data_IF_816405945651
#
_entry.id   IF_816405945651
#
_cell.length_a   1.000
_cell.length_b   1.000
_cell.length_c   1.000
_cell.angle_alpha   90.00
_cell.angle_beta   90.00
_cell.angle_gamma   90.00
#
_symmetry.space_group_name_H-M   'P 1'
#
loop_
_entity.id
_entity.type
_entity.pdbx_description
1 polymer ?
#
# COMPACT_ATOMS: atom_id res chain seq x y z
N UNK A 1 -23.22 -31.56 -14.53
CA UNK A 1 -22.02 -32.50 -14.00
C UNK A 1 -21.57 -30.87 -13.10
N UNK A 2 -20.96 -31.12 -11.53
CA UNK A 2 -20.44 -30.25 -10.99
C UNK A 2 -19.08 -30.58 -9.92
N UNK A 3 -18.18 -30.33 -10.12
CA UNK A 3 -16.51 -30.59 -9.40
C UNK A 3 -17.35 -29.93 -8.20
N UNK A 4 -17.39 -30.93 -6.81
CA UNK A 4 -17.08 -30.84 -5.49
C UNK A 4 -15.66 -30.49 -4.75
N UNK A 5 -14.62 -31.53 -4.47
CA UNK A 5 -14.06 -32.17 -4.01
C UNK A 5 -12.67 -31.91 -4.57
N UNK A 6 -11.51 -31.28 -4.46
CA UNK A 6 -10.26 -31.50 -4.84
C UNK A 6 -9.67 -32.41 -3.97
N UNK A 7 -8.93 -33.74 -4.05
CA UNK A 7 -8.38 -34.46 -2.92
C UNK A 7 -6.49 -34.69 -2.83
N UNK A 8 -6.49 -34.33 -1.93
CA UNK A 8 -5.02 -34.32 -1.64
C UNK A 8 -4.15 -35.44 -0.78
N UNK A 9 -3.81 -36.27 -1.00
CA UNK A 9 -2.93 -37.33 -0.52
C UNK A 9 -2.09 -36.84 0.61
N UNK A 10 -2.26 -37.28 1.70
CA UNK A 10 -1.18 -36.59 2.70
C UNK A 10 -0.07 -37.63 3.69
N UNK A 11 0.34 -37.72 4.44
CA UNK A 11 1.36 -38.27 5.01
C UNK A 11 0.58 -38.72 6.29
N UNK A 12 0.51 -37.38 6.89
CA UNK A 12 -0.30 -37.57 8.03
C UNK A 12 -1.42 -36.46 8.00
N UNK A 13 -2.56 -37.22 7.93
CA UNK A 13 -4.01 -36.22 7.57
C UNK A 13 -4.17 -35.05 8.83
N UNK A 14 -4.05 -35.96 10.42
CA UNK A 14 -4.39 -35.05 11.38
C UNK A 14 -3.05 -33.10 10.99
N UNK A 15 -1.78 -33.84 10.80
CA UNK A 15 -1.22 -32.96 10.93
C UNK A 15 -1.50 -32.26 9.62
N UNK A 16 -2.02 -31.98 8.73
CA UNK A 16 -2.52 -31.57 7.73
C UNK A 16 -3.75 -30.92 7.82
N UNK A 17 -4.53 -31.57 8.66
CA UNK A 17 -5.88 -30.89 8.87
C UNK A 17 -5.21 -29.22 10.07
N UNK A 18 -3.91 -29.63 10.69
CA UNK A 18 -4.05 -28.27 11.65
C UNK A 18 -3.40 -27.40 11.00
N UNK A 19 -2.50 -27.69 10.02
CA UNK A 19 -1.98 -26.94 8.89
C UNK A 19 -2.75 -25.93 8.24
N UNK A 20 -3.77 -26.49 7.52
CA UNK A 20 -5.03 -25.92 7.16
C UNK A 20 -6.45 -25.15 8.02
N UNK A 21 -6.27 -25.56 8.93
CA UNK A 21 -7.64 -25.08 9.95
C UNK A 21 -6.52 -23.81 10.61
N UNK A 22 -5.51 -23.87 11.02
CA UNK A 22 -4.45 -23.00 11.93
C UNK A 22 -4.16 -21.51 10.79
N UNK A 23 -3.84 -21.76 9.47
CA UNK A 23 -3.12 -20.87 8.54
C UNK A 23 -4.46 -20.55 7.60
N UNK A 24 -5.47 -21.51 7.12
CA UNK A 24 -6.45 -21.02 5.92
C UNK A 24 -7.78 -20.59 6.38
N UNK A 25 -8.06 -21.45 8.32
CA UNK A 25 -9.13 -21.32 8.32
C UNK A 25 -9.96 -22.10 8.32
N UNK A 26 -9.54 -23.34 7.51
CA UNK A 26 -10.42 -24.78 7.00
C UNK A 26 -10.82 -25.46 7.63
N UNK A 27 -12.26 -25.96 7.96
CA UNK A 27 -13.06 -26.42 9.65
C UNK A 27 -13.07 -27.55 8.71
N UNK A 28 -13.21 -28.98 9.55
CA UNK A 28 -13.77 -30.78 9.30
C UNK A 28 -15.39 -30.42 9.02
N UNK A 29 -15.93 -30.92 7.77
CA UNK A 29 -17.52 -31.11 7.56
C UNK A 29 -17.39 -32.28 7.86
N UNK A 30 -16.61 -33.50 7.66
CA UNK A 30 -16.62 -34.53 8.13
C UNK A 30 -15.75 -35.55 8.03
N UNK A 31 -15.62 -36.39 9.20
CA UNK A 31 -14.52 -37.55 9.14
C UNK A 31 -14.68 -39.04 8.62
N UNK A 32 -13.54 -39.30 7.84
CA UNK A 32 -13.67 -41.05 7.84
C UNK A 32 -12.67 -41.48 8.52
N UNK A 33 -12.31 -42.65 8.17
CA UNK A 33 -11.39 -43.61 8.24
C UNK A 33 -10.42 -43.06 7.67
N UNK A 34 -8.91 -42.38 7.37
CA UNK A 34 -8.30 -42.00 6.83
C UNK A 34 -8.71 -40.65 5.40
N UNK A 35 -9.88 -40.27 6.00
CA UNK A 35 -9.86 -39.11 5.07
C UNK A 35 -11.16 -38.11 5.59
N UNK A 36 -10.35 -36.73 5.56
CA UNK A 36 -11.07 -35.80 5.84
C UNK A 36 -11.71 -34.20 4.94
N UNK A 37 -12.63 -34.39 5.46
CA UNK A 37 -13.44 -33.32 4.04
C UNK A 37 -13.77 -32.01 5.08
N UNK A 38 -12.58 -30.97 4.26
CA UNK A 38 -12.72 -29.76 4.92
C UNK A 38 -13.80 -29.05 4.53
N UNK A 39 -14.28 -27.72 5.03
CA UNK A 39 -14.66 -26.44 4.17
C UNK A 39 -14.16 -26.24 2.96
N UNK A 40 -14.26 -25.31 1.54
CA UNK A 40 -13.98 -25.16 0.63
C UNK A 40 -13.94 -26.38 -0.55
N UNK A 41 -14.11 -27.60 -0.07
CA UNK A 41 -14.05 -28.71 -0.94
C UNK A 41 -12.99 -29.40 -0.82
N UNK A 42 -11.69 -29.07 0.12
CA UNK A 42 -10.64 -29.63 0.12
C UNK A 42 -10.75 -31.17 1.25
N UNK A 43 -10.42 -31.80 0.26
CA UNK A 43 -10.38 -33.39 0.99
C UNK A 43 -8.97 -33.99 1.30
N UNK A 44 -8.96 -34.53 2.43
CA UNK A 44 -7.46 -35.13 3.14
C UNK A 44 -7.05 -36.40 3.11
N UNK A 45 -6.89 -37.47 2.37
CA UNK A 45 -6.97 -38.56 2.15
C UNK A 45 -5.21 -39.08 2.76
N UNK A 46 -5.26 -40.51 4.00
CA UNK A 46 -4.45 -41.13 3.73
C UNK A 46 -3.56 -41.71 2.77
N UNK A 47 -2.28 -41.16 3.19
CA UNK A 47 -1.57 -42.10 2.07
C UNK A 47 -1.46 -43.33 1.44
N UNK A 48 -1.32 -44.45 2.91
CA UNK A 48 -1.32 -45.82 2.67
C UNK A 48 -2.34 -46.21 2.19
N UNK A 49 -3.54 -45.75 2.74
CA UNK A 49 -4.91 -45.80 2.23
C UNK A 49 -5.13 -45.54 0.61
N UNK A 50 -4.60 -44.59 0.48
CA UNK A 50 -5.08 -44.10 -0.92
C UNK A 50 -3.80 -45.30 -1.64
N UNK A 51 -2.67 -45.46 -1.69
CA UNK A 51 -1.80 -46.32 -2.35
C UNK A 51 -2.53 -47.76 -2.54
N UNK A 52 -3.25 -48.06 -1.38
CA UNK A 52 -3.94 -49.59 -1.69
C UNK A 52 -5.31 -49.66 -2.43
N UNK A 53 -5.32 -48.44 -2.39
CA UNK A 53 -6.70 -48.32 -3.16
C UNK A 53 -6.64 -48.21 -4.93
N UNK A 54 -5.42 -47.29 -5.06
CA UNK A 54 -5.22 -47.59 -6.32
C UNK A 54 -4.14 -47.98 -6.73
N UNK A 55 -3.39 -49.40 -6.00
CA UNK A 55 -2.39 -49.63 -6.46
C UNK A 55 -1.16 -49.09 -6.94
N UNK A 56 -1.05 -47.96 -6.81
CA UNK A 56 0.44 -47.18 -6.71
C UNK A 56 0.57 -46.57 -6.11
N UNK A 57 2.12 -45.89 -6.33
CA UNK A 57 2.95 -45.49 -4.83
C UNK A 57 2.69 -43.78 -5.50
N UNK A 58 2.51 -43.10 -4.34
CA UNK A 58 2.19 -41.38 -4.13
C UNK A 58 3.47 -40.99 -4.60
N UNK A 59 3.53 -40.26 -5.73
CA UNK A 59 4.80 -38.80 -5.77
C UNK A 59 4.96 -37.95 -5.40
N UNK A 60 5.36 -37.70 -4.33
CA UNK A 60 5.67 -36.42 -3.44
C UNK A 60 6.02 -35.24 -4.52
N UNK A 61 5.47 -34.12 -3.87
CA UNK A 61 6.22 -32.86 -4.64
C UNK A 61 6.25 -32.54 -6.22
N UNK A 62 5.09 -33.18 -7.06
CA UNK A 62 4.70 -33.31 -8.15
C UNK A 62 4.64 -31.60 -8.89
N UNK A 63 4.49 -30.58 -8.32
CA UNK A 63 4.55 -29.38 -8.95
C UNK A 63 3.45 -29.33 -10.16
N UNK A 64 2.59 -30.54 -10.45
CA UNK A 64 1.88 -30.24 -11.51
C UNK A 64 0.60 -30.18 -10.81
N UNK A 65 0.15 -29.43 -9.82
CA UNK A 65 -1.53 -28.92 -9.59
C UNK A 65 -1.05 -27.97 -8.27
N UNK A 66 -1.47 -26.82 -8.11
CA UNK A 66 -1.85 -25.52 -7.34
C UNK A 66 -3.02 -25.72 -6.51
N UNK A 67 -3.02 -25.23 -5.13
CA UNK A 67 -4.14 -25.07 -4.70
C UNK A 67 -3.70 -23.46 -4.62
N UNK A 68 -5.22 -22.17 -5.39
CA UNK A 68 -5.28 -21.08 -5.18
C UNK A 68 -6.15 -20.78 -4.23
N UNK A 69 -5.67 -19.71 -3.30
CA UNK A 69 -6.45 -19.02 -2.01
C UNK A 69 -6.45 -17.21 -2.77
N UNK A 70 -7.83 -16.73 -2.15
CA UNK A 70 -7.67 -15.61 -2.56
C UNK A 70 -7.57 -15.15 -0.72
N UNK A 71 -6.75 -13.65 -1.26
CA UNK A 71 -6.64 -12.98 0.36
C UNK A 71 -6.60 -11.48 -0.07
N UNK A 72 -6.91 -10.52 0.41
CA UNK A 72 -6.61 -9.06 -0.23
C UNK A 72 -6.03 -8.30 0.89
N UNK A 73 -5.60 -9.32 2.22
CA UNK A 73 -4.51 -8.93 3.28
C UNK A 73 -3.61 -9.05 3.16
N UNK A 74 -2.81 -9.80 2.10
CA UNK A 74 -1.73 -10.74 2.05
C UNK A 74 -0.45 -9.77 2.93
N UNK A 75 -0.41 -8.74 3.26
CA UNK A 75 0.71 -8.16 4.12
C UNK A 75 0.12 -8.76 5.15
N UNK A 76 -0.81 -8.65 5.99
CA UNK A 76 -0.93 -9.70 7.07
C UNK A 76 -1.37 -10.71 7.33
N UNK A 77 -1.27 -11.54 5.84
CA UNK A 77 -1.30 -13.00 6.04
C UNK A 77 0.22 -13.37 6.30
N UNK A 78 0.97 -12.74 5.42
CA UNK A 78 2.74 -13.09 5.39
C UNK A 78 3.28 -12.94 6.93
N UNK A 79 2.61 -11.67 7.85
CA UNK A 79 2.82 -11.64 8.90
C UNK A 79 2.67 -13.07 9.88
N UNK A 80 1.64 -13.15 9.52
CA UNK A 80 1.02 -14.38 10.28
C UNK A 80 1.58 -15.86 10.04
N UNK A 81 2.11 -16.11 8.71
CA UNK A 81 2.48 -17.29 8.45
C UNK A 81 3.98 -17.25 8.81
N UNK A 82 4.75 -15.86 9.63
CA UNK A 82 6.04 -15.79 10.14
C UNK A 82 6.10 -15.71 11.64
N UNK A 83 4.75 -15.63 11.86
CA UNK A 83 4.61 -15.60 13.26
C UNK A 83 4.08 -17.23 14.17
N UNK A 84 3.65 -18.30 13.22
CA UNK A 84 2.82 -19.65 13.17
C UNK A 84 4.33 -20.62 13.80
N UNK A 85 3.72 -21.03 14.32
CA UNK A 85 4.58 -22.55 14.64
C UNK A 85 5.28 -23.50 13.42
N UNK A 86 4.56 -22.75 12.28
CA UNK A 86 4.72 -24.00 11.30
C UNK A 86 6.20 -23.40 10.30
N UNK A 87 7.00 -24.80 10.16
CA UNK A 87 8.38 -24.30 9.50
C UNK A 87 7.38 -23.82 8.07
N UNK A 88 7.69 -23.26 7.26
CA UNK A 88 6.78 -22.32 6.01
C UNK A 88 8.09 -22.59 4.97
N UNK A 89 7.81 -23.33 4.12
CA UNK A 89 8.56 -23.54 2.57
C UNK A 89 8.24 -22.69 1.40
N UNK A 90 8.97 -21.32 1.61
CA UNK A 90 8.50 -20.58 0.47
C UNK A 90 8.84 -21.07 -0.86
N UNK A 91 8.26 -20.91 -1.91
CA UNK A 91 8.99 -20.88 -3.15
C UNK A 91 8.99 -19.09 -3.52
N UNK A 92 8.15 -17.87 -3.07
CA UNK A 92 8.22 -17.14 -3.09
C UNK A 92 7.46 -16.56 -2.41
N UNK A 93 8.09 -15.35 -1.30
CA UNK A 93 7.64 -14.59 -0.18
C UNK A 93 6.59 -13.35 -1.30
N UNK A 94 5.95 -12.50 -0.11
CA UNK A 94 5.06 -11.61 -0.63
C UNK A 94 5.78 -11.10 -2.13
N UNK A 95 5.11 -10.91 -2.91
CA UNK A 95 5.71 -9.68 -4.15
C UNK A 95 4.24 -10.07 -5.16
N UNK A 96 4.99 -8.81 -5.92
CA UNK A 96 3.67 -8.26 -6.54
C UNK A 96 4.41 -9.22 -8.34
N UNK A 97 3.03 -9.44 -8.81
CA UNK A 97 3.88 -10.34 -10.37
C UNK A 97 3.22 -9.47 -11.54
N UNK A 98 3.43 -9.77 -12.60
CA UNK A 98 3.83 -8.82 -13.99
C UNK A 98 2.19 -8.36 -13.87
N UNK A 99 1.06 -8.60 -13.61
CA UNK A 99 -0.27 -8.45 -13.40
C UNK A 99 -0.41 -7.24 -12.87
N UNK A 100 0.44 -6.59 -11.79
CA UNK A 100 -0.48 -5.91 -10.39
C UNK A 100 -0.65 -6.62 -9.44
N UNK A 101 -1.08 -7.77 -9.44
CA UNK A 101 -1.77 -9.27 -8.55
C UNK A 101 -0.29 -8.97 -7.68
N UNK A 102 -0.61 -9.15 -6.09
CA UNK A 102 0.23 -9.69 -5.01
C UNK A 102 -0.15 -10.90 -4.55
N UNK A 103 1.44 -11.73 -4.24
CA UNK A 103 0.70 -12.91 -4.41
C UNK A 103 2.14 -14.01 -3.28
N UNK A 104 1.63 -14.76 -2.54
CA UNK A 104 2.22 -15.87 -1.60
C UNK A 104 2.50 -17.13 -2.14
N UNK A 105 3.83 -17.60 -2.34
CA UNK A 105 3.78 -19.40 -2.88
C UNK A 105 4.74 -19.88 -1.92
N UNK A 106 3.52 -21.08 -1.16
CA UNK A 106 4.29 -22.12 -0.17
C UNK A 106 4.31 -23.45 -0.46
N UNK A 107 4.42 -24.56 0.23
CA UNK A 107 4.29 -25.55 -0.14
C UNK A 107 3.51 -25.63 1.23
N UNK A 108 2.69 -27.08 1.45
CA UNK A 108 2.30 -27.41 2.23
C UNK A 108 3.36 -28.52 3.13
N UNK A 109 2.86 -28.95 4.16
CA UNK A 109 3.71 -30.22 4.88
C UNK A 109 3.83 -31.37 3.93
N UNK A 110 3.39 -32.10 3.09
CA UNK A 110 3.40 -32.81 2.16
C UNK A 110 4.23 -32.44 0.75
N UNK A 111 3.97 -31.20 0.42
CA UNK A 111 4.82 -30.49 -0.29
C UNK A 111 4.04 -29.95 -1.64
N UNK A 112 2.34 -29.84 -1.33
CA UNK A 112 1.72 -30.02 -2.52
C UNK A 112 1.64 -28.12 -2.75
N UNK A 113 1.98 -27.53 -3.89
CA UNK A 113 1.93 -26.28 -3.76
C UNK A 113 0.43 -24.87 -3.47
N UNK A 114 0.47 -24.03 -2.76
CA UNK A 114 -0.11 -23.17 -2.39
C UNK A 114 0.49 -21.65 -2.66
N UNK A 115 -0.89 -21.47 -4.05
CA UNK A 115 -1.00 -19.99 -4.08
C UNK A 115 -1.77 -19.24 -3.56
N UNK A 116 -1.52 -18.13 -2.41
CA UNK A 116 -2.08 -16.82 -2.13
C UNK A 116 -2.07 -15.33 -2.70
N UNK A 117 -3.12 -15.34 -3.52
CA UNK A 117 -3.24 -14.17 -3.96
C UNK A 117 -4.20 -13.27 -3.53
N UNK A 118 -3.88 -11.85 -4.13
CA UNK A 118 -5.47 -11.21 -3.76
C UNK A 118 -6.07 -10.98 -5.27
N UNK A 119 -7.32 -10.23 -4.94
CA UNK A 119 -8.08 -10.77 -6.17
C UNK A 119 -8.43 -9.42 -7.27
N UNK A 120 -8.41 -9.74 -8.09
CA UNK A 120 -7.88 -8.93 -9.49
C UNK A 120 -8.23 -7.65 -9.30
N UNK A 121 -9.75 -7.31 -8.63
CA UNK A 121 -10.75 -5.82 -8.82
C UNK A 121 -9.95 -5.75 -7.44
N UNK A 122 -9.24 -6.31 -6.44
CA UNK A 122 -8.30 -5.89 -5.15
C UNK A 122 -6.82 -4.96 -5.58
N UNK A 123 -6.24 -5.78 -6.85
CA UNK A 123 -5.42 -5.04 -6.97
C UNK A 123 -5.53 -4.20 -7.51
N UNK A 124 -6.48 -3.90 -8.81
CA UNK A 124 -6.82 -2.89 -9.67
C UNK A 124 -6.94 -1.61 -9.08
N UNK A 125 -8.09 -1.80 -7.97
CA UNK A 125 -8.35 -0.82 -6.44
C UNK A 125 -7.01 -0.41 -6.13
N UNK A 126 -6.20 -1.20 -5.95
CA UNK A 126 -5.00 -0.49 -5.04
C UNK A 126 -4.01 0.05 -6.22
N UNK A 127 -4.29 -0.16 -7.26
CA UNK A 127 -3.39 1.04 -8.36
C UNK A 127 -4.05 2.11 -8.18
N UNK A 128 -5.28 2.18 -8.92
CA UNK A 128 -6.20 3.77 -8.75
C UNK A 128 -5.79 4.13 -7.46
N UNK A 129 -5.70 3.84 -6.00
CA UNK A 129 -5.43 4.42 -5.14
C UNK A 129 -3.78 5.10 -4.93
N UNK A 130 -3.04 4.48 -5.29
CA UNK A 130 -2.11 4.83 -5.88
C UNK A 130 -1.53 6.07 -6.41
N UNK A 131 -2.39 5.86 -7.92
CA UNK A 131 -2.27 6.94 -8.88
C UNK A 131 -2.78 7.84 -8.07
N UNK A 132 -4.09 7.95 -7.35
CA UNK A 132 -4.86 9.30 -7.05
C UNK A 132 -3.67 10.05 -5.60
N UNK A 133 -3.43 8.99 -5.05
CA UNK A 133 -2.37 9.85 -4.32
C UNK A 133 -1.06 10.06 -4.61
N UNK A 134 -0.58 9.85 -5.64
CA UNK A 134 0.61 10.42 -6.46
C UNK A 134 -0.11 12.15 -7.06
N UNK A 135 -1.10 11.55 -8.25
CA UNK A 135 -1.63 12.88 -8.55
C UNK A 135 -1.86 14.08 -7.10
N UNK A 136 -2.66 13.65 -6.47
CA UNK A 136 -2.50 14.75 -5.20
C UNK A 136 -1.39 15.12 -4.29
N UNK A 137 -0.47 14.51 -4.75
CA UNK A 137 1.20 14.99 -3.49
C UNK A 137 1.19 15.72 -5.38
N UNK A 138 1.53 15.36 -6.36
CA UNK A 138 1.95 16.36 -7.31
C UNK A 138 1.57 17.61 -7.55
N UNK A 139 0.12 17.74 -7.08
CA UNK A 139 -0.58 19.18 -7.15
C UNK A 139 -0.52 19.90 -6.26
N UNK A 140 -0.07 19.04 -5.17
CA UNK A 140 -0.11 19.82 -3.73
C UNK A 140 1.41 20.30 -3.66
N UNK A 141 2.61 20.13 -4.11
CA UNK A 141 3.25 20.17 -4.57
C UNK A 141 3.53 21.59 -5.25
N UNK A 142 3.36 21.47 -6.50
CA UNK A 142 2.83 22.50 -7.20
C UNK A 142 2.26 23.90 -6.61
N UNK A 143 1.34 23.54 -5.80
CA UNK A 143 0.44 24.41 -5.22
C UNK A 143 1.03 25.28 -4.35
N UNK A 144 1.87 24.83 -3.61
CA UNK A 144 2.97 25.22 -2.74
C UNK A 144 4.12 25.95 -2.85
N UNK A 145 4.62 25.27 -4.23
CA UNK A 145 5.64 26.29 -5.10
C UNK A 145 5.16 27.38 -5.45
N UNK A 146 4.08 27.35 -5.74
CA UNK A 146 3.07 28.90 -6.87
C UNK A 146 2.68 29.30 -5.87
N UNK A 147 2.70 29.06 -4.37
CA UNK A 147 2.13 30.14 -3.33
C UNK A 147 3.61 30.84 -2.74
N UNK A 148 4.85 30.05 -2.66
CA UNK A 148 6.37 30.85 -2.54
C UNK A 148 6.39 31.37 -3.46
N UNK A 149 6.46 31.59 -4.72
CA UNK A 149 7.26 31.55 -5.69
C UNK A 149 6.43 32.99 -6.94
N UNK A 150 5.09 32.58 -6.47
CA UNK A 150 3.92 32.87 -7.69
C UNK A 150 3.96 32.35 -8.35
N UNK A 151 2.79 32.38 -9.59
CA UNK A 151 2.46 31.61 -10.57
C UNK A 151 3.05 31.74 -11.59
N UNK A 152 3.92 30.80 -12.16
CA UNK A 152 4.33 30.54 -13.87
C UNK A 152 3.93 29.30 -14.39
N UNK A 153 3.41 29.96 -15.41
CA UNK A 153 2.88 28.89 -16.62
C UNK A 153 4.33 28.44 -17.57
N UNK A 154 4.89 27.35 -16.66
CA UNK A 154 5.78 26.69 -17.07
C UNK A 154 5.66 25.34 -16.98
N UNK A 155 6.50 24.58 -17.76
CA UNK A 155 6.50 22.80 -17.06
C UNK A 155 7.41 22.51 -15.43
N UNK A 156 6.99 21.78 -15.02
CA UNK A 156 7.52 21.54 -13.77
C UNK A 156 8.27 19.82 -13.94
N UNK A 157 9.25 20.26 -12.72
CA UNK A 157 10.17 18.61 -12.52
C UNK A 157 10.19 18.04 -11.28
N UNK A 158 9.49 17.34 -10.70
CA UNK A 158 9.71 16.89 -9.51
C UNK A 158 10.22 15.44 -9.22
N UNK A 159 11.23 15.42 -8.37
CA UNK A 159 11.90 14.05 -7.85
C UNK A 159 11.76 13.52 -6.78
N UNK A 160 11.27 12.08 -7.28
CA UNK A 160 10.70 11.42 -5.97
C UNK A 160 11.95 10.53 -5.68
N UNK A 161 12.02 9.35 -4.76
CA UNK A 161 12.78 8.05 -4.31
C UNK A 161 11.96 7.06 -4.67
N UNK A 162 13.02 6.16 -4.97
CA UNK A 162 12.18 4.59 -5.42
C UNK A 162 11.12 4.71 -4.02
N UNK A 163 11.41 4.56 -2.46
CA UNK A 163 10.78 4.67 -1.69
C UNK A 163 9.32 5.03 -1.48
N UNK A 164 9.35 6.67 -1.65
CA UNK A 164 8.63 7.03 -1.49
C UNK A 164 7.07 6.88 -2.72
N UNK A 165 7.31 6.57 -3.53
CA UNK A 165 6.52 5.54 -4.61
C UNK A 165 6.44 4.48 -4.30
N UNK A 166 6.87 3.69 -3.99
CA UNK A 166 6.61 2.12 -3.03
C UNK A 166 5.74 2.29 -2.02
N UNK A 167 5.29 3.57 -1.14
CA UNK A 167 4.77 3.91 -0.14
C UNK A 167 3.79 4.30 -1.08
N UNK A 168 3.30 5.35 -2.00
CA UNK A 168 2.41 5.18 -2.36
C UNK A 168 1.28 4.45 -2.99
N UNK A 169 1.81 2.86 -3.70
CA UNK A 169 1.51 1.99 -4.27
C UNK A 169 1.02 0.43 -3.31
N UNK A 170 1.89 0.94 -1.74
CA UNK A 170 2.26 -0.16 -0.97
C UNK A 170 2.89 -1.73 -1.90
N UNK A 171 3.93 -1.34 -2.36
CA UNK A 171 4.46 -2.27 -3.53
C UNK A 171 5.81 -2.53 -3.15
N UNK A 172 6.66 -3.34 -3.26
CA UNK A 172 7.74 -3.71 -2.95
C UNK A 172 8.79 -3.56 -4.88
N UNK A 173 8.34 -2.88 -5.05
CA UNK A 173 9.03 -2.78 -6.95
C UNK A 173 10.12 -2.22 -6.77
N UNK A 174 10.90 -2.94 -7.15
CA UNK A 174 12.39 -2.39 -7.85
C UNK A 174 12.06 -0.73 -9.24
N UNK A 175 13.42 -0.46 -9.01
CA UNK A 175 13.17 0.31 -9.79
C UNK A 175 12.19 0.56 -11.34
N UNK A 176 12.86 -0.65 -11.61
CA UNK A 176 12.27 -1.21 -13.02
C UNK A 176 11.01 -1.60 -13.41
N UNK A 177 10.29 -2.30 -12.29
CA UNK A 177 8.72 -2.61 -11.98
C UNK A 177 7.94 -1.53 -12.06
N UNK A 178 8.73 -0.54 -11.15
CA UNK A 178 7.79 0.94 -10.54
C UNK A 178 8.07 1.78 -11.74
N UNK A 179 8.62 1.82 -12.65
CA UNK A 179 8.78 2.53 -13.89
C UNK A 179 7.59 1.99 -15.24
N UNK A 180 7.58 0.85 -15.17
CA UNK A 180 6.58 0.41 -15.78
C UNK A 180 5.28 0.01 -15.62
N UNK A 181 4.94 -0.05 -13.92
CA UNK A 181 3.71 0.90 -12.98
C UNK A 181 3.21 1.98 -13.71
N UNK A 182 4.43 3.25 -13.74
CA UNK A 182 4.44 4.29 -13.58
C UNK A 182 3.80 4.64 -15.46
N UNK A 183 3.84 3.65 -16.24
CA UNK A 183 3.45 3.99 -17.91
C UNK A 183 2.18 4.38 -17.94
N UNK A 184 1.15 4.15 -16.87
CA UNK A 184 -0.44 4.37 -16.93
C UNK A 184 -0.51 5.51 -16.13
N UNK A 185 0.41 6.24 -15.71
CA UNK A 185 -0.49 7.44 -15.14
C UNK A 185 -0.39 8.64 -15.79
N UNK A 186 0.04 8.80 -16.79
CA UNK A 186 0.07 10.01 -17.93
C UNK A 186 -1.21 9.48 -18.69
N UNK A 187 -1.69 8.45 -19.35
CA UNK A 187 -3.10 8.46 -20.01
C UNK A 187 -4.52 8.61 -18.17
N UNK A 188 -4.29 8.01 -17.71
CA UNK A 188 -5.25 8.76 -16.80
C UNK A 188 -5.30 9.52 -16.18
N UNK A 189 -4.45 10.61 -15.61
CA UNK A 189 -4.67 11.67 -15.62
C UNK A 189 -4.32 13.33 -16.92
N UNK A 190 -4.05 12.86 -17.60
CA UNK A 190 -3.65 13.36 -19.13
C UNK A 190 -5.04 14.63 -19.29
N UNK A 191 -6.17 14.80 -19.03
CA UNK A 191 -6.68 15.66 -18.99
C UNK A 191 -6.38 17.06 -17.69
N UNK A 192 -6.06 16.46 -16.69
CA UNK A 192 -5.78 17.28 -15.74
C UNK A 192 -4.22 17.86 -15.96
N UNK A 193 -2.98 17.10 -15.56
CA UNK A 193 -1.27 17.24 -15.91
C UNK A 193 -1.12 17.77 -17.24
N UNK A 194 -2.02 17.55 -18.29
CA UNK A 194 -1.41 17.18 -19.18
C UNK A 194 -0.64 15.73 -19.85
N UNK A 195 0.80 16.05 -20.80
CA UNK A 195 1.43 14.84 -21.33
C UNK A 195 2.58 14.61 -20.07
N UNK A 196 2.19 14.08 -18.54
CA UNK A 196 3.28 13.73 -18.38
C UNK A 196 4.33 12.89 -18.26
N UNK A 197 5.40 12.64 -18.04
CA UNK A 197 6.65 11.72 -18.39
C UNK A 197 7.65 11.51 -17.40
N UNK A 198 7.26 9.95 -17.48
CA UNK A 198 8.05 9.74 -16.19
C UNK A 198 9.59 8.91 -16.63
N UNK A 199 11.08 9.14 -15.91
CA UNK A 199 11.83 8.60 -16.00
C UNK A 199 12.77 8.52 -14.42
N UNK A 200 13.41 7.73 -14.73
CA UNK A 200 14.56 7.30 -13.44
C UNK A 200 15.84 7.04 -14.03
N UNK A 201 16.64 7.38 -12.98
CA UNK A 201 18.05 6.77 -13.19
C UNK A 201 18.20 6.05 -11.54
N UNK A 202 18.88 4.75 -11.38
CA UNK A 202 18.78 4.27 -10.29
C UNK A 202 17.32 4.36 -9.16
N UNK A 203 17.30 4.48 -8.37
CA UNK A 203 16.42 4.78 -7.26
C UNK A 203 15.35 6.16 -7.39
N UNK A 204 16.05 6.96 -7.68
CA UNK A 204 15.29 8.63 -8.34
C UNK A 204 14.63 8.43 -9.46
N UNK A 205 13.17 8.82 -9.42
CA UNK A 205 12.23 9.08 -10.16
C UNK A 205 12.10 10.55 -10.69
N UNK A 206 12.27 11.58 -12.17
CA UNK A 206 11.91 12.25 -12.76
C UNK A 206 10.35 12.47 -13.34
N UNK A 207 9.46 13.07 -12.58
CA UNK A 207 7.88 13.45 -13.15
C UNK A 207 8.32 14.48 -13.83
N UNK A 208 7.85 14.95 -15.15
CA UNK A 208 7.96 15.72 -15.89
C UNK A 208 6.57 16.17 -16.29
N UNK A 209 5.97 17.57 -15.67
CA UNK A 209 4.71 17.78 -16.26
C UNK A 209 4.90 18.89 -16.91
N UNK A 210 3.99 19.14 -17.90
CA UNK A 210 3.64 19.98 -18.84
C UNK A 210 3.18 21.50 -18.10
N UNK A 211 3.07 22.54 -19.09
CA UNK A 211 2.12 23.65 -18.25
C UNK A 211 1.26 23.82 -17.96
N UNK A 212 0.62 22.65 -18.83
CA UNK A 212 -0.91 22.67 -18.29
C UNK A 212 -1.11 22.08 -16.69
N UNK A 213 -0.80 20.83 -16.00
CA UNK A 213 -0.80 20.93 -14.86
C UNK A 213 -0.32 21.72 -13.87
N UNK A 214 0.30 22.99 -14.27
CA UNK A 214 1.03 24.18 -13.42
C UNK A 214 -0.48 25.02 -13.81
N UNK A 215 -1.18 25.09 -14.64
CA UNK A 215 -2.33 25.51 -15.11
C UNK A 215 -3.52 25.13 -13.95
N UNK A 216 -3.46 23.80 -14.23
CA UNK A 216 -4.45 22.97 -13.22
C UNK A 216 -4.39 23.49 -11.46
N UNK A 217 -2.99 23.39 -11.46
CA UNK A 217 -3.00 23.32 -9.86
C UNK A 217 -2.90 25.27 -9.56
N UNK A 218 -2.78 25.38 -10.14
CA UNK A 218 -3.38 26.77 -9.82
C UNK A 218 -5.05 27.28 -10.03
N UNK A 219 -5.54 26.44 -10.93
CA UNK A 219 -6.82 26.64 -10.48
C UNK A 219 -7.10 26.07 -9.47
N UNK A 220 -7.29 25.31 -9.07
CA UNK A 220 -7.43 24.11 -7.90
C UNK A 220 -6.67 24.86 -6.14
N UNK A 221 -5.92 26.14 -6.29
CA UNK A 221 -5.48 27.15 -5.13
C UNK A 221 -6.51 28.14 -4.93
N UNK A 222 -7.86 28.35 -6.04
CA UNK A 222 -8.76 29.39 -6.28
C UNK A 222 -9.40 29.22 -4.80
N UNK A 223 -9.71 28.01 -3.99
CA UNK A 223 -10.79 27.94 -3.01
C UNK A 223 -10.01 27.45 -1.72
N UNK A 224 -8.32 27.71 -1.48
CA UNK A 224 -7.98 27.31 -0.10
C UNK A 224 -6.57 28.75 -0.15
N UNK A 225 -7.58 29.67 0.61
CA UNK A 225 -6.89 31.22 0.85
C UNK A 225 -6.01 30.59 2.49
N UNK A 226 -6.54 29.05 3.28
CA UNK A 226 -5.69 28.77 4.08
C UNK A 226 -3.81 28.88 3.92
N UNK A 227 -3.75 28.09 2.87
CA UNK A 227 -2.63 27.60 2.57
C UNK A 227 -1.90 29.00 2.24
N UNK A 228 -2.27 29.86 1.38
CA UNK A 228 -1.42 31.06 0.96
C UNK A 228 -1.02 32.03 2.05
N UNK A 229 -1.94 32.11 3.25
CA UNK A 229 -2.03 32.67 4.56
C UNK A 229 -0.88 32.13 5.24
N UNK A 230 -0.59 30.22 5.56
CA UNK A 230 0.20 30.03 6.55
C UNK A 230 1.78 29.95 6.17
N UNK A 231 1.83 29.58 4.19
CA UNK A 231 3.34 30.13 3.80
C UNK A 231 3.75 31.60 4.21
N UNK A 232 2.67 32.72 4.40
CA UNK A 232 3.25 34.36 4.67
C UNK A 232 3.04 34.20 6.15
N UNK A 233 2.32 33.77 6.72
CA UNK A 233 3.07 33.19 8.20
C UNK A 233 4.38 32.88 8.69
N UNK A 234 4.77 31.65 8.23
CA UNK A 234 5.88 30.95 8.47
C UNK A 234 7.01 31.28 7.38
N UNK A 235 7.07 32.05 6.81
CA UNK A 235 8.04 33.03 6.05
C UNK A 235 8.09 34.53 6.81
N UNK A 236 7.72 34.89 7.97
CA UNK A 236 7.86 35.78 9.05
C UNK A 236 9.25 35.32 9.74
N UNK A 237 9.99 36.38 10.06
CA UNK A 237 11.17 36.08 10.86
C UNK A 237 10.82 35.92 12.32
N UNK A 238 9.71 36.08 13.03
CA UNK A 238 9.33 36.42 14.31
C UNK A 238 7.73 35.60 14.49
N UNK A 239 7.31 34.11 14.02
CA UNK A 239 6.25 33.50 13.73
C UNK A 239 6.87 32.49 14.42
N UNK A 240 5.71 32.79 15.84
CA UNK A 240 5.51 31.96 17.01
C UNK A 240 4.85 30.46 16.45
N UNK A 241 4.19 29.85 17.43
CA UNK A 241 3.65 29.09 17.54
C UNK A 241 2.10 29.26 17.93
N UNK A 242 2.30 30.15 19.00
CA UNK A 242 0.65 31.00 19.08
C UNK A 242 0.22 31.63 17.40
N UNK A 243 1.26 32.17 16.56
CA UNK A 243 0.20 32.88 15.36
C UNK A 243 -0.33 31.90 14.71
N UNK A 244 0.90 30.55 14.55
CA UNK A 244 0.01 29.51 13.78
C UNK A 244 -1.39 28.82 14.53
N UNK A 245 -1.71 28.71 15.71
CA UNK A 245 -2.49 28.84 16.22
C UNK A 245 -3.50 29.73 16.11
N UNK A 246 -3.48 30.88 16.09
CA UNK A 246 -4.33 31.55 15.43
C UNK A 246 -4.58 31.36 14.10
N UNK A 247 -4.16 31.38 13.31
CA UNK A 247 -3.89 31.13 12.10
C UNK A 247 -5.36 29.83 11.47
N UNK A 248 -4.64 29.20 12.33
CA UNK A 248 -5.94 27.83 11.98
C UNK A 248 -7.20 27.50 13.08
N UNK A 249 -7.09 28.47 13.99
CA UNK A 249 -8.02 29.12 14.89
C UNK A 249 -9.27 29.88 13.75
N UNK A 250 -8.83 30.55 12.96
CA UNK A 250 -9.22 31.71 12.08
C UNK A 250 -10.16 30.76 10.74
N UNK A 251 -10.10 29.47 10.54
CA UNK A 251 -10.28 28.84 9.56
C UNK A 251 -11.45 27.92 9.79
N UNK A 252 -10.78 27.23 11.09
CA UNK A 252 -11.96 26.16 11.79
C UNK A 252 -12.22 25.99 13.17
N UNK A 253 -13.32 26.63 13.65
CA UNK A 253 -13.28 25.80 15.09
C UNK A 253 -12.45 24.57 16.21
N UNK A 254 -12.77 23.64 14.89
CA UNK A 254 -12.09 22.08 15.23
C UNK A 254 -10.95 22.13 15.15
N UNK A 255 -9.58 22.76 15.43
CA UNK A 255 -8.06 22.90 15.60
C UNK A 255 -8.01 21.47 16.89
N UNK A 256 -7.02 20.82 16.11
CA UNK A 256 -6.06 19.88 17.30
C UNK A 256 -4.70 20.51 17.34
N UNK A 257 -4.10 20.91 18.67
CA UNK A 257 -2.77 21.14 18.79
C UNK A 257 -2.21 20.50 19.65
N UNK A 258 -0.96 19.56 18.68
CA UNK A 258 -0.01 18.66 20.12
C UNK A 258 1.55 19.29 20.23
N UNK A 259 2.09 18.96 21.54
CA UNK A 259 3.60 19.58 21.89
C UNK A 259 3.95 18.19 21.17
N UNK A 260 4.98 17.87 20.21
CA UNK A 260 5.77 16.70 19.85
C UNK A 260 6.74 16.45 20.69
N UNK A 261 7.33 15.40 21.08
CA UNK A 261 8.52 15.06 22.22
C UNK A 261 9.18 14.23 21.31
N UNK A 262 9.32 14.37 19.86
CA UNK A 262 10.27 13.08 18.91
C UNK A 262 11.71 13.76 18.27
N UNK A 263 12.04 14.74 18.58
CA UNK A 263 12.90 15.69 18.08
C UNK A 263 12.77 16.26 16.68
N UNK A 264 12.50 15.69 16.09
CA UNK A 264 11.73 15.93 14.56
C UNK A 264 11.30 17.27 14.75
N UNK A 265 10.29 17.28 15.06
CA UNK A 265 9.07 18.41 14.88
C UNK A 265 8.62 18.70 16.57
N UNK A 266 8.47 19.97 17.43
CA UNK A 266 7.89 20.61 17.96
C UNK A 266 6.81 20.55 18.31
N UNK A 267 5.91 20.68 17.54
CA UNK A 267 4.41 21.19 17.26
C UNK A 267 3.77 20.39 16.11
N UNK A 268 2.46 20.27 16.15
CA UNK A 268 1.36 19.30 15.68
C UNK A 268 0.15 20.25 15.73
N UNK A 269 -0.28 20.64 14.28
CA UNK A 269 -1.63 21.67 13.69
C UNK A 269 -2.63 20.67 13.32
N UNK A 270 -3.67 20.49 13.26
CA UNK A 270 -4.56 20.02 12.01
C UNK A 270 -6.02 20.64 12.22
N UNK A 271 -6.73 20.52 11.35
CA UNK A 271 -8.59 20.32 11.35
C UNK A 271 -8.93 19.29 11.86
N UNK A 272 -10.04 18.88 12.83
CA UNK A 272 -10.44 17.41 13.49
C UNK A 272 -10.99 17.37 12.58
N UNK A 273 -11.96 18.15 11.51
CA UNK A 273 -13.12 17.99 10.57
C UNK A 273 -12.56 17.99 8.91
N UNK A 274 -11.39 18.06 8.63
CA UNK A 274 -10.58 18.03 7.45
C UNK A 274 -10.96 19.33 6.50
N UNK A 275 -11.48 20.84 7.44
CA UNK A 275 -11.45 21.49 6.69
C UNK A 275 -11.09 22.50 7.36
N UNK A 276 -9.95 23.63 6.40
CA UNK A 276 -10.14 23.47 4.85
C UNK A 276 -9.49 22.63 4.18
N UNK A 277 -8.41 21.59 4.54
CA UNK A 277 -7.90 20.70 4.59
C UNK A 277 -7.59 19.03 5.33
N UNK A 278 -7.39 18.25 5.34
CA UNK A 278 -7.25 16.95 6.34
C UNK A 278 -5.91 16.59 6.78
N UNK A 279 -4.45 17.75 6.20
CA UNK A 279 -2.79 17.20 6.25
C UNK A 279 -2.86 17.68 7.80
N UNK A 280 -2.14 16.86 8.04
CA UNK A 280 -1.04 17.21 9.78
C UNK A 280 -0.52 17.87 9.18
N UNK A 281 0.08 19.13 10.20
CA UNK A 281 0.74 19.92 9.71
C UNK A 281 2.18 19.73 11.04
N UNK A 282 3.16 19.04 10.53
CA UNK A 282 4.54 18.94 11.71
C UNK A 282 5.22 20.14 11.78
N UNK A 283 5.43 21.31 12.79
CA UNK A 283 6.20 22.45 12.71
C UNK A 283 7.57 22.42 13.60
N UNK A 284 8.72 23.04 12.87
CA UNK A 284 10.14 22.77 13.72
C UNK A 284 10.02 24.35 14.11
N UNK A 285 10.39 24.71 15.63
CA UNK A 285 10.76 26.01 15.70
C UNK A 285 12.32 25.95 15.36
N UNK A 286 12.91 26.59 14.73
CA UNK A 286 14.23 26.97 14.48
C UNK A 286 14.83 28.28 15.22
N UNK A 287 14.21 28.92 15.89
CA UNK A 287 14.57 29.96 16.62
C UNK A 287 14.35 31.71 16.02
N UNK A 288 14.43 31.66 14.44
CA UNK A 288 14.27 32.31 13.50
C UNK A 288 13.08 32.66 12.62
N UNK A 289 12.42 31.43 12.74
CA UNK A 289 11.37 31.16 11.59
C UNK A 289 10.74 29.38 12.05
N UNK A 290 9.62 29.12 11.47
CA UNK A 290 8.87 28.35 11.61
C UNK A 290 9.17 27.46 10.40
N UNK A 291 9.68 26.17 10.35
CA UNK A 291 9.56 25.00 9.17
C UNK A 291 8.60 23.96 9.57
N UNK A 292 8.05 24.06 8.52
CA UNK A 292 6.75 22.93 8.61
C UNK A 292 7.08 21.65 7.25
N UNK A 293 6.39 20.18 7.79
CA UNK A 293 5.86 19.51 6.77
C UNK A 293 4.54 18.93 7.18
N UNK A 294 3.78 18.76 6.15
CA UNK A 294 2.35 17.99 5.73
C UNK A 294 2.41 16.83 5.71
N UNK A 295 1.53 15.89 6.37
CA UNK A 295 1.47 14.74 5.94
C UNK A 295 -0.17 14.41 5.88
N UNK A 296 -0.12 13.33 4.73
CA UNK A 296 -1.59 12.86 4.86
C UNK A 296 -2.08 11.93 6.08
N UNK A 297 -3.26 12.06 6.81
CA UNK A 297 -3.43 11.00 7.91
C UNK A 297 -3.07 9.98 7.60
N UNK A 298 -3.13 9.00 6.78
CA UNK A 298 -2.53 7.85 6.68
C UNK A 298 -1.12 7.69 6.71
N UNK A 299 -0.37 8.69 5.89
CA UNK A 299 1.46 8.56 5.92
C UNK A 299 1.58 8.91 7.42
N UNK A 300 1.01 9.95 7.77
CA UNK A 300 1.08 10.36 9.46
C UNK A 300 1.18 9.11 10.07
N UNK A 301 0.15 8.14 10.24
CA UNK A 301 0.18 6.54 10.78
C UNK A 301 1.35 6.03 10.70
N UNK A 302 2.31 6.12 9.51
CA UNK A 302 3.47 5.25 9.05
C UNK A 302 4.83 5.74 9.76
N UNK A 303 4.64 6.81 10.20
CA UNK A 303 5.86 7.72 11.02
C UNK A 303 5.78 7.42 12.40
N UNK A 304 6.25 5.93 12.89
CA UNK A 304 6.51 6.08 14.47
C UNK A 304 7.35 7.24 14.76
N UNK A 305 6.29 8.14 15.51
CA UNK A 305 6.72 10.03 15.74
C UNK A 305 6.53 9.67 17.14
#
# INVERSE_FOLDING_TARGET
MRLKNILLVVEDVERSRRFYEELFGLHVIAAFDGNMILTEGLVLQDREIWEKLTRKKVKNAGNNAELYFEENELTKFAGKLEESDWSITYVNPLKEESGGQQVIRIYDPDGHLIEIGESLEHAEKRQKEGFAKMERNLVDIMKEEQAKLGFRKEAVRLYYPLATLQHFFHAEDTAEEMQERLQAFPEEFADKLGNVQVTHKKDRFCIHIPEEGSVYAKEQMKDNEFIKELIGQVQQCDCTVEDLKKLFEAHSDQVIFEIMSNGEFDYLLRFADGVPDDYYYCFKDEGCHMVYHRFLPEDYKDFDF
#
